data_IF_591283949403
#
_entry.id   IF_591283949403
#
_cell.length_a   1.000
_cell.length_b   1.000
_cell.length_c   1.000
_cell.angle_alpha   90.00
_cell.angle_beta   90.00
_cell.angle_gamma   90.00
#
_symmetry.space_group_name_H-M   'P 1'
#
loop_
_entity.id
_entity.type
_entity.pdbx_description
1 polymer ?
#
# COMPACT_ATOMS: atom_id res chain seq x y z
N UNK A 1 6.16 15.09 5.49
CA UNK A 1 6.58 14.46 4.68
C UNK A 1 7.96 13.76 5.19
N UNK A 2 8.15 12.33 5.37
CA UNK A 2 9.21 11.59 5.46
C UNK A 2 10.59 11.94 5.33
N UNK A 3 11.46 12.19 6.06
CA UNK A 3 12.90 12.42 6.40
C UNK A 3 13.56 11.55 6.99
N UNK A 4 13.31 10.40 7.97
CA UNK A 4 13.66 9.16 8.82
C UNK A 4 13.84 8.07 7.86
N UNK A 5 14.94 7.04 8.67
CA UNK A 5 14.99 5.81 7.83
C UNK A 5 15.25 6.09 6.14
N UNK A 6 15.06 4.61 5.66
CA UNK A 6 15.38 4.53 4.02
C UNK A 6 14.80 6.06 3.62
N UNK A 7 14.05 6.59 3.82
CA UNK A 7 13.87 8.43 3.13
C UNK A 7 14.93 9.31 3.27
N UNK A 8 16.09 9.30 4.12
CA UNK A 8 16.96 9.89 4.36
C UNK A 8 18.11 10.20 3.12
N UNK A 9 18.07 11.61 2.55
CA UNK A 9 18.97 11.99 1.99
C UNK A 9 17.81 11.67 0.10
N UNK A 10 16.98 11.44 0.11
CA UNK A 10 16.10 11.50 -1.12
C UNK A 10 15.21 12.39 -1.32
N UNK A 11 15.04 12.80 -2.66
CA UNK A 11 14.20 13.44 -2.83
C UNK A 11 12.71 14.21 -2.29
N UNK A 12 12.14 15.22 -1.83
CA UNK A 12 10.66 15.11 -0.94
C UNK A 12 9.79 13.91 -1.97
N UNK A 13 9.09 12.92 -0.99
CA UNK A 13 7.98 12.37 -1.63
C UNK A 13 7.09 11.57 -0.59
N UNK A 14 6.12 11.69 -1.14
CA UNK A 14 4.73 11.13 -0.08
C UNK A 14 4.83 9.82 0.07
N UNK A 15 4.69 8.90 1.80
CA UNK A 15 4.66 7.27 2.02
C UNK A 15 3.16 7.29 2.17
N UNK A 16 2.23 7.03 1.01
CA UNK A 16 0.75 6.90 1.55
C UNK A 16 0.35 5.05 0.94
N UNK A 17 -0.88 5.09 1.85
CA UNK A 17 -1.52 3.74 0.86
C UNK A 17 -2.55 3.81 1.48
N UNK A 18 -3.78 3.23 0.62
CA UNK A 18 -5.48 2.87 0.78
C UNK A 18 -5.10 1.60 1.24
N UNK A 19 -5.76 1.74 2.78
CA UNK A 19 -6.76 0.81 3.33
C UNK A 19 -7.95 0.50 3.56
N UNK A 20 -8.46 -0.51 3.87
CA UNK A 20 -9.62 -0.46 4.22
C UNK A 20 -10.18 -1.89 5.56
N UNK A 21 -10.87 -1.60 6.44
CA UNK A 21 -11.08 -1.90 7.52
C UNK A 21 -11.77 -3.10 7.00
N UNK A 22 -12.42 -3.18 5.94
CA UNK A 22 -12.94 -4.81 5.87
C UNK A 22 -11.94 -5.68 4.61
N UNK A 23 -12.16 -6.65 4.71
CA UNK A 23 -11.06 -7.67 3.86
C UNK A 23 -11.64 -7.50 2.48
N UNK A 24 -11.28 -7.37 1.43
CA UNK A 24 -11.27 -8.46 0.24
C UNK A 24 -10.96 -9.37 -0.01
N UNK A 25 -11.50 -10.74 0.37
CA UNK A 25 -11.06 -12.08 0.65
C UNK A 25 -10.35 -12.23 -1.12
N UNK A 26 -10.65 -12.15 -2.11
CA UNK A 26 -10.65 -12.42 -3.23
C UNK A 26 -8.96 -11.99 -3.48
N UNK A 27 -8.35 -10.96 -2.61
CA UNK A 27 -7.06 -10.76 -2.60
C UNK A 27 -6.23 -10.89 -1.96
N UNK A 28 -6.28 -11.99 -1.28
CA UNK A 28 -5.27 -12.53 -0.45
C UNK A 28 -4.42 -13.85 -1.27
N UNK A 29 -3.23 -13.12 -0.82
CA UNK A 29 -1.97 -14.24 -1.74
C UNK A 29 -1.58 -15.45 -0.72
N UNK A 30 -1.87 -16.63 -1.07
CA UNK A 30 -1.74 -18.19 -0.35
C UNK A 30 -0.21 -18.65 -0.74
N UNK A 31 0.73 -17.49 -1.29
CA UNK A 31 2.16 -17.91 -1.87
C UNK A 31 3.20 -16.84 -0.61
N UNK A 32 2.75 -15.83 -0.44
CA UNK A 32 3.03 -14.68 0.34
C UNK A 32 3.32 -15.19 1.92
N UNK A 33 4.20 -14.88 2.70
CA UNK A 33 4.30 -14.94 4.26
C UNK A 33 3.06 -14.25 4.62
N UNK A 34 2.88 -13.48 4.39
CA UNK A 34 1.92 -11.96 4.79
C UNK A 34 1.08 -11.33 3.66
N UNK A 35 0.62 -13.03 2.53
CA UNK A 35 -0.47 -12.52 1.71
C UNK A 35 -2.04 -11.68 1.75
N UNK A 36 -2.01 -11.97 3.57
CA UNK A 36 -3.34 -11.82 4.00
C UNK A 36 -3.34 -9.98 3.94
N UNK A 37 -2.32 -9.45 4.32
CA UNK A 37 -2.35 -8.51 4.35
C UNK A 37 -3.00 -7.63 3.60
N UNK A 38 -2.63 -8.17 1.70
CA UNK A 38 -2.88 -7.84 0.64
C UNK A 38 -4.68 -7.74 0.79
N UNK A 39 -5.18 -8.00 1.29
CA UNK A 39 -6.76 -7.77 1.56
C UNK A 39 -7.30 -6.59 1.63
N UNK A 40 -5.95 -6.09 2.82
CA UNK A 40 -6.61 -4.52 3.31
C UNK A 40 -5.57 -3.55 2.87
N UNK A 41 -5.05 -3.57 1.85
CA UNK A 41 -4.06 -2.82 1.30
C UNK A 41 -4.39 -2.63 -0.21
N UNK A 42 -4.95 -1.74 -0.35
CA UNK A 42 -4.92 -1.57 -2.30
C UNK A 42 -4.53 -0.85 -2.96
N UNK A 43 -4.41 -1.17 -4.03
CA UNK A 43 -3.44 -0.34 -5.33
C UNK A 43 -4.00 0.92 -5.35
N UNK A 44 -3.22 2.18 -5.08
CA UNK A 44 -3.66 3.59 -5.45
C UNK A 44 -3.43 4.15 -6.85
N UNK A 45 -2.62 3.42 -7.47
CA UNK A 45 -3.06 3.58 -9.16
C UNK A 45 -4.50 3.31 -9.93
N UNK A 46 -5.19 2.22 -9.26
CA UNK A 46 -6.39 1.85 -9.88
C UNK A 46 -7.43 2.72 -9.37
N UNK A 47 -7.63 3.37 -7.98
CA UNK A 47 -8.12 4.47 -7.60
C UNK A 47 -8.07 5.85 -7.82
N UNK A 48 -6.56 6.45 -7.93
CA UNK A 48 -6.07 8.15 -8.20
C UNK A 48 -5.85 8.13 -9.55
N UNK A 49 -5.48 7.31 -10.23
CA UNK A 49 -5.33 7.54 -11.91
C UNK A 49 -6.41 7.35 -12.77
N UNK A 50 -7.90 7.46 -12.42
CA UNK A 50 -8.35 7.27 -12.72
C UNK A 50 -9.21 9.17 -13.22
N UNK A 51 -9.16 9.78 -13.90
CA UNK A 51 -10.05 11.03 -14.00
C UNK A 51 -11.26 10.84 -14.27
#
# INVERSE_FOLDING_TARGET
>A
VGDTGNAKGKPPHLHYAITTPFPYIHLKDAEAVQGWKKMFHLNPDTWLRNP
#
